data_IF_818530197868
#
_entry.id   IF_818530197868
#
_cell.length_a   1.000
_cell.length_b   1.000
_cell.length_c   1.000
_cell.angle_alpha   90.00
_cell.angle_beta   90.00
_cell.angle_gamma   90.00
#
_symmetry.space_group_name_H-M   'P 1'
#
loop_
_entity.id
_entity.type
_entity.pdbx_description
1 polymer ?
#
# COMPACT_ATOMS: atom_id res chain seq x y z
N UNK A 1 3.23 -15.90 2.17
CA UNK A 1 2.55 -14.97 1.40
C UNK A 1 1.15 -15.09 2.84
N UNK A 2 0.84 -14.21 3.17
CA UNK A 2 -0.23 -14.55 4.52
C UNK A 2 -0.77 -12.74 4.53
N UNK A 3 -0.01 -11.95 5.11
CA UNK A 3 -0.85 -10.93 5.27
C UNK A 3 -1.86 -9.90 4.00
N UNK A 4 -1.78 -10.43 2.59
CA UNK A 4 -2.96 -9.79 1.39
C UNK A 4 -4.05 -10.69 1.87
N UNK A 5 -3.66 -12.11 2.15
CA UNK A 5 -4.97 -13.20 1.98
C UNK A 5 -5.70 -12.82 3.39
N UNK A 6 -4.94 -12.45 4.70
CA UNK A 6 -5.52 -12.12 5.73
C UNK A 6 -6.81 -10.88 5.61
N UNK A 7 -5.72 -9.74 4.77
CA UNK A 7 -6.62 -8.48 4.62
C UNK A 7 -7.63 -8.52 3.77
N UNK A 8 -7.75 -9.47 2.79
CA UNK A 8 -8.84 -9.89 1.87
C UNK A 8 -9.65 -10.76 2.85
N UNK A 9 -9.71 -11.78 3.53
CA UNK A 9 -10.61 -11.86 4.28
C UNK A 9 -11.23 -11.43 5.90
N UNK A 10 -10.61 -10.41 6.27
CA UNK A 10 -11.04 -9.35 6.68
C UNK A 10 -11.38 -8.00 6.77
N UNK A 11 -11.53 -7.90 5.24
CA UNK A 11 -12.27 -6.55 4.62
C UNK A 11 -13.56 -7.28 4.07
N UNK A 12 -13.65 -8.73 4.08
CA UNK A 12 -14.85 -9.37 3.23
C UNK A 12 -15.79 -9.02 4.61
N UNK A 13 -15.14 -10.03 5.86
CA UNK A 13 -16.25 -9.44 7.09
C UNK A 13 -16.56 -8.36 7.19
N UNK A 14 -15.83 -7.50 7.12
CA UNK A 14 -15.70 -5.84 7.87
C UNK A 14 -16.21 -4.70 6.71
N UNK A 15 -16.35 -5.28 5.63
CA UNK A 15 -16.50 -4.20 4.53
C UNK A 15 -16.16 -3.06 4.40
N UNK A 16 -14.88 -3.04 5.44
CA UNK A 16 -14.40 -1.37 5.67
C UNK A 16 -13.17 -1.22 5.87
N UNK A 17 -11.60 -0.76 5.14
CA UNK A 17 -10.90 -0.57 5.07
C UNK A 17 -10.40 0.09 6.57
N UNK A 18 -10.92 0.97 6.81
CA UNK A 18 -10.78 1.40 8.03
C UNK A 18 -10.81 0.54 9.43
N UNK A 19 -11.41 -0.73 9.56
CA UNK A 19 -11.51 -1.49 10.10
C UNK A 19 -10.54 -2.80 10.36
N UNK A 20 -10.28 -2.82 9.10
CA UNK A 20 -9.23 -3.52 8.81
C UNK A 20 -8.16 -3.29 8.93
N UNK A 21 -7.98 -2.09 8.71
CA UNK A 21 -7.09 -1.26 9.03
C UNK A 21 -6.28 -1.07 10.75
N UNK A 22 -7.41 -0.87 11.61
CA UNK A 22 -7.19 -1.45 12.46
C UNK A 22 -6.73 -2.59 12.89
N UNK A 23 -7.26 -3.50 12.58
CA UNK A 23 -7.09 -5.17 12.71
C UNK A 23 -5.48 -5.23 13.43
N UNK A 24 -5.33 -5.41 11.46
CA UNK A 24 -3.98 -5.67 11.18
C UNK A 24 -2.68 -4.47 11.54
N UNK A 25 -3.51 -4.03 12.32
CA UNK A 25 -2.22 -2.76 12.93
C UNK A 25 -1.73 -1.82 11.33
N UNK A 26 -2.12 -2.02 10.42
CA UNK A 26 -1.46 -0.92 9.15
C UNK A 26 -2.23 0.39 9.19
N UNK A 27 -1.83 1.67 8.15
CA UNK A 27 -2.71 2.45 7.79
C UNK A 27 -3.97 2.13 6.73
N UNK A 28 -4.64 2.64 6.82
CA UNK A 28 -6.03 2.37 6.04
C UNK A 28 -5.32 2.62 4.03
N UNK A 29 -4.04 3.53 4.02
CA UNK A 29 -3.79 3.47 2.78
C UNK A 29 -2.89 2.40 2.16
N UNK A 30 -2.58 1.94 2.73
CA UNK A 30 -1.70 0.56 3.06
C UNK A 30 -2.71 -0.36 2.41
N UNK A 31 -3.81 -0.37 3.76
CA UNK A 31 -4.32 -1.48 3.17
C UNK A 31 -5.58 -1.46 1.84
N UNK A 32 -6.19 -0.53 1.64
CA UNK A 32 -6.52 -0.01 0.17
C UNK A 32 -5.62 -0.63 -0.65
N UNK A 33 -4.10 -0.70 -0.85
CA UNK A 33 -3.03 -0.49 -1.81
C UNK A 33 -3.20 -2.13 -2.22
N UNK A 34 -3.21 -2.69 -0.50
CA UNK A 34 -3.64 -4.47 -0.48
C UNK A 34 -4.16 -4.58 -1.63
N UNK A 35 -5.52 -4.75 -0.92
CA UNK A 35 -7.18 -4.86 -1.97
C UNK A 35 -6.61 -4.33 -3.18
N UNK A 36 -6.10 -3.39 -3.66
CA UNK A 36 -6.21 -3.20 -4.88
C UNK A 36 -4.84 -3.57 -5.68
N UNK A 37 -3.57 -4.18 -5.44
CA UNK A 37 -3.23 -4.82 -5.91
C UNK A 37 -3.37 -6.15 -5.58
N UNK A 38 -4.23 -6.71 -4.60
CA UNK A 38 -5.06 -8.28 -4.78
C UNK A 38 -6.22 -8.68 -6.17
N UNK A 39 -6.27 -7.01 -6.77
CA UNK A 39 -7.63 -7.07 -7.54
C UNK A 39 -9.11 -7.14 -6.65
N UNK A 40 -8.92 -7.87 -5.62
CA UNK A 40 -10.22 -7.48 -4.91
C UNK A 40 -11.15 -6.70 -4.73
N UNK A 41 -10.19 -4.72 -4.99
CA UNK A 41 -10.46 -3.83 -4.86
C UNK A 41 -10.54 -3.35 -5.80
N UNK A 42 -11.02 -2.77 -6.84
CA UNK A 42 -11.37 -1.29 -8.14
C UNK A 42 -12.12 -1.08 -8.03
N UNK A 43 -11.41 0.20 -6.90
CA UNK A 43 -12.15 1.98 -7.18
C UNK A 43 -12.34 2.25 -8.52
N UNK A 44 -13.26 3.09 -8.45
CA UNK A 44 -14.14 3.99 -10.10
C UNK A 44 -12.08 4.76 -10.10
N UNK A 45 -11.53 5.28 -9.14
CA UNK A 45 -10.84 5.99 -9.11
C UNK A 45 -9.17 5.49 -9.17
N UNK A 46 -9.33 4.43 -8.97
CA UNK A 46 -8.06 3.66 -9.16
C UNK A 46 -8.07 3.04 -10.74
N UNK A 47 -9.39 2.82 -11.45
CA UNK A 47 -9.31 2.63 -12.99
C UNK A 47 -8.97 3.99 -13.54
N UNK A 48 -9.43 4.90 -13.40
CA UNK A 48 -9.27 6.12 -14.05
C UNK A 48 -7.77 6.41 -13.92
N UNK A 49 -7.49 6.43 -12.86
CA UNK A 49 -5.97 6.77 -12.41
C UNK A 49 -5.10 5.60 -13.48
N UNK A 50 -5.31 4.48 -13.36
CA UNK A 50 -4.63 3.45 -14.41
C UNK A 50 -5.03 4.27 -15.85
N UNK A 51 -6.15 4.05 -15.86
CA UNK A 51 -6.30 4.29 -17.49
C UNK A 51 -5.33 5.84 -17.72
N UNK A 52 -5.83 6.91 -16.93
CA UNK A 52 -4.17 8.09 -17.64
C UNK A 52 -3.38 7.69 -17.95
N UNK A 53 -2.99 6.66 -16.51
CA UNK A 53 -1.23 6.42 -16.36
C UNK A 53 -1.11 5.61 -17.83
N UNK A 54 -1.68 4.88 -18.36
CA UNK A 54 -1.83 3.90 -19.77
C UNK A 54 -1.15 4.85 -21.15
N UNK A 55 -2.17 6.23 -21.03
CA UNK A 55 -1.99 7.28 -21.87
C UNK A 55 -0.87 8.12 -21.46
N UNK A 56 0.06 7.80 -20.59
CA UNK A 56 1.15 8.75 -20.08
C UNK A 56 1.41 9.66 -19.61
N UNK A 57 0.13 10.26 -18.79
CA UNK A 57 0.13 11.09 -18.23
C UNK A 57 0.52 11.52 -16.71
N UNK A 58 0.97 12.59 -16.63
CA UNK A 58 2.09 12.77 -14.92
C UNK A 58 1.15 12.65 -14.17
N UNK A 59 1.62 12.29 -12.95
CA UNK A 59 0.91 11.56 -11.80
C UNK A 59 0.50 13.38 -11.04
N UNK A 60 1.31 14.18 -11.51
CA UNK A 60 0.54 15.75 -10.82
C UNK A 60 -0.56 16.06 -11.96
N UNK A 61 -0.29 15.83 -13.49
CA UNK A 61 -1.99 15.97 -14.67
C UNK A 61 -2.68 15.42 -13.96
N UNK A 62 -2.35 13.72 -13.75
CA UNK A 62 -3.62 13.22 -13.12
C UNK A 62 -4.22 13.30 -11.53
N UNK A 63 -3.24 14.17 -10.97
CA UNK A 63 -4.13 14.62 -9.96
C UNK A 63 -5.21 15.74 -9.56
N UNK A 64 -4.27 16.96 -10.62
CA UNK A 64 -5.07 17.86 -11.26
C UNK A 64 -6.47 17.89 -11.96
N UNK A 65 -6.45 16.84 -13.42
CA UNK A 65 -7.37 16.33 -13.24
C UNK A 65 -8.66 15.75 -13.27
N UNK A 66 -8.44 14.78 -11.64
CA UNK A 66 -8.87 14.26 -10.77
C UNK A 66 -8.99 14.87 -9.55
N UNK A 67 -8.78 16.35 -9.35
CA UNK A 67 -9.12 17.15 -8.28
C UNK A 67 -8.55 16.11 -6.62
N UNK A 68 -7.17 15.75 -6.68
CA UNK A 68 -7.03 15.20 -6.18
C UNK A 68 -5.59 15.81 -5.72
N UNK A 69 -5.28 15.24 -4.51
CA UNK A 69 -3.50 15.63 -3.85
C UNK A 69 -2.72 14.43 -4.65
N UNK A 70 -1.78 14.57 -5.11
CA UNK A 70 -0.31 13.73 -5.71
C UNK A 70 -0.59 12.43 -4.33
N UNK A 71 -0.93 12.85 -3.36
CA UNK A 71 -0.47 11.67 -1.67
C UNK A 71 -1.99 10.45 -1.78
N UNK A 72 -3.15 11.48 -2.31
CA UNK A 72 -4.49 10.54 -2.53
C UNK A 72 -4.17 10.02 -3.54
N UNK A 73 -3.99 10.51 -4.69
CA UNK A 73 -3.69 9.58 -6.16
C UNK A 73 -2.73 8.59 -5.77
N UNK A 74 -1.41 7.97 -5.31
CA UNK A 74 -0.36 7.34 -4.59
C UNK A 74 -1.24 6.57 -3.88
N UNK A 75 -1.93 6.35 -3.47
CA UNK A 75 -3.17 5.53 -2.77
C UNK A 75 -4.13 4.51 -3.46
N UNK A 76 -4.52 4.88 -4.33
CA UNK A 76 -4.98 4.44 -5.39
C UNK A 76 -4.35 3.34 -6.40
N UNK A 77 -3.30 3.66 -6.35
CA UNK A 77 -2.14 3.18 -6.99
C UNK A 77 -1.57 1.22 -6.50
N UNK A 78 -1.94 0.62 -7.46
CA UNK A 78 -1.36 -0.94 -6.03
C UNK A 78 0.46 -0.73 -6.16
N UNK A 79 0.53 -1.66 -5.07
CA UNK A 79 1.98 -1.28 -4.53
C UNK A 79 2.96 -1.90 -6.08
N UNK A 80 3.90 -0.60 -5.80
CA UNK A 80 4.49 -0.79 -6.76
C UNK A 80 6.07 -1.71 -6.23
N UNK A 81 6.30 -1.85 -4.78
CA UNK A 81 7.28 -2.93 -4.25
C UNK A 81 6.80 -3.54 -3.27
N UNK A 82 7.58 -4.34 -3.07
CA UNK A 82 7.49 -5.46 -2.22
C UNK A 82 6.81 -4.90 -0.83
N UNK A 83 5.95 -6.01 -0.75
CA UNK A 83 5.24 -5.88 0.48
C UNK A 83 6.24 -5.86 2.14
N UNK A 84 6.26 -4.53 2.71
CA UNK A 84 6.64 -4.05 4.02
C UNK A 84 6.15 -5.37 5.09
N UNK A 85 7.18 -5.98 5.66
CA UNK A 85 6.81 -7.25 6.57
C UNK A 85 6.24 -8.25 5.48
N UNK A 86 6.58 -8.97 4.72
CA UNK A 86 7.13 -9.47 3.94
C UNK A 86 7.87 -10.80 5.26
N UNK A 87 7.36 -12.29 5.27
CA UNK A 87 7.94 -13.12 6.36
C UNK A 87 9.72 -13.20 5.51
N UNK A 88 9.95 -13.11 4.54
CA UNK A 88 11.05 -12.70 3.66
C UNK A 88 11.61 -11.37 3.87
N UNK A 89 12.45 -11.10 5.01
CA UNK A 89 12.96 -9.68 4.60
C UNK A 89 14.43 -9.74 4.01
N UNK A 90 14.50 -8.55 3.12
CA UNK A 90 15.69 -8.04 2.33
C UNK A 90 17.16 -8.61 2.91
N UNK A 91 18.14 -8.92 2.54
CA UNK A 91 19.21 -9.00 2.98
C UNK A 91 19.83 -7.30 3.44
N UNK A 92 19.66 -6.83 2.83
CA UNK A 92 19.66 -4.94 2.97
C UNK A 92 18.83 -4.28 4.28
N UNK A 93 17.92 -5.10 4.50
CA UNK A 93 16.55 -4.71 5.65
C UNK A 93 17.05 -5.18 6.53
N UNK A 94 17.68 -6.88 6.74
CA UNK A 94 18.03 -7.05 8.04
C UNK A 94 19.43 -6.36 8.39
N UNK A 95 20.52 -5.80 7.49
CA UNK A 95 21.67 -5.13 7.81
C UNK A 95 21.46 -4.10 8.27
N UNK A 96 20.62 -3.05 8.07
CA UNK A 96 20.26 -1.89 8.37
C UNK A 96 19.55 -2.19 9.91
N UNK A 97 18.43 -3.04 9.89
CA UNK A 97 18.29 -3.48 11.73
C UNK A 97 19.15 -3.84 12.23
N UNK A 98 19.90 -4.56 11.99
CA UNK A 98 21.07 -4.65 12.97
C UNK A 98 22.26 -3.44 13.24
N UNK A 99 22.27 -3.02 12.08
CA UNK A 99 22.93 -1.48 12.13
C UNK A 99 22.18 -0.46 13.41
N UNK A 100 20.96 -0.16 13.36
CA UNK A 100 20.45 0.88 14.47
C UNK A 100 20.26 -0.40 15.56
N UNK A 101 20.18 -1.30 15.53
CA UNK A 101 20.39 -2.13 16.86
C UNK A 101 21.62 -1.78 18.10
N UNK A 102 22.55 -2.06 16.96
CA UNK A 102 24.30 -1.78 17.04
C UNK A 102 24.32 0.15 18.14
N UNK A 103 23.94 0.83 17.17
CA UNK A 103 24.01 2.03 17.23
C UNK A 103 23.03 2.25 18.57
N UNK A 104 21.66 1.52 19.00
CA UNK A 104 20.86 2.11 20.22
C UNK A 104 21.91 1.37 21.33
N UNK A 105 22.51 0.39 21.26
CA UNK A 105 23.24 -0.02 22.35
C UNK A 105 24.33 0.40 22.74
N UNK A 106 25.10 1.69 21.92
CA UNK A 106 26.30 2.22 21.84
C UNK A 106 26.18 3.60 22.00
N UNK A 107 24.39 3.75 22.84
CA UNK A 107 24.26 5.55 23.42
C UNK A 107 23.85 4.41 25.13
#
# INVERSE_FOLDING_TARGET
>A
MAIMDDVIKLYDEKHSINAVARIVKMSPQKVRRLLITSGYIQSEKSRQILFYISHGLSKEGIADKLGLSVKALNSYLPYKKCIYKQSMCSYNAKRIREWRQRKKRSI
#
